data_IF_111402248298
#
_entry.id   IF_111402248298
#
_cell.length_a   1.000
_cell.length_b   1.000
_cell.length_c   1.000
_cell.angle_alpha   90.00
_cell.angle_beta   90.00
_cell.angle_gamma   90.00
#
_symmetry.space_group_name_H-M   'P 1'
#
loop_
_entity.id
_entity.type
_entity.pdbx_description
1 polymer ?
#
# COMPACT_ATOMS: atom_id res chain seq x y z
N UNK A 1 -15.93 -8.69 28.61
CA UNK A 1 -16.51 -8.02 27.49
C UNK A 1 -16.22 -8.43 26.60
N UNK A 2 -16.90 -9.53 25.76
CA UNK A 2 -16.42 -9.50 24.34
C UNK A 2 -16.06 -8.65 23.04
N UNK A 3 -14.96 -8.85 22.29
CA UNK A 3 -15.35 -7.80 21.50
C UNK A 3 -16.65 -7.23 20.44
N UNK A 4 -17.11 -8.53 20.30
CA UNK A 4 -18.60 -8.27 19.70
C UNK A 4 -19.49 -7.78 20.47
N UNK A 5 -19.45 -7.33 21.51
CA UNK A 5 -20.00 -6.55 22.24
C UNK A 5 -20.32 -5.19 22.89
N UNK A 6 -18.25 -5.13 21.97
CA UNK A 6 -18.28 -3.66 21.99
C UNK A 6 -18.64 -3.20 20.52
N UNK A 7 -18.78 -4.48 19.39
CA UNK A 7 -18.94 -4.10 18.26
C UNK A 7 -20.09 -3.66 17.96
N UNK A 8 -21.16 -4.49 18.74
CA UNK A 8 -23.16 -4.35 18.84
C UNK A 8 -22.45 -2.62 19.84
N UNK A 9 -22.26 -2.75 20.57
CA UNK A 9 -22.36 -1.41 21.23
C UNK A 9 -22.18 -0.10 20.20
N UNK A 10 -20.92 -0.08 19.52
CA UNK A 10 -20.59 1.07 18.39
C UNK A 10 -21.19 1.35 17.31
N UNK A 11 -21.64 0.08 17.03
CA UNK A 11 -22.54 0.03 15.72
C UNK A 11 -24.44 0.85 16.00
N UNK A 12 -24.83 0.46 17.79
CA UNK A 12 -25.88 1.33 18.20
C UNK A 12 -25.41 2.81 18.36
N UNK A 13 -23.94 3.30 19.35
CA UNK A 13 -23.66 4.74 19.66
C UNK A 13 -23.49 5.39 18.66
N UNK A 14 -22.51 4.66 17.47
CA UNK A 14 -21.70 5.71 16.17
C UNK A 14 -22.84 5.58 15.20
N UNK A 15 -23.61 4.84 14.95
CA UNK A 15 -25.03 4.79 13.66
C UNK A 15 -23.93 4.23 12.54
N UNK A 16 -22.47 3.51 12.52
CA UNK A 16 -22.03 2.85 11.50
C UNK A 16 -23.20 2.03 11.24
N UNK A 17 -23.34 1.64 9.68
CA UNK A 17 -23.94 0.41 9.23
C UNK A 17 -22.57 -0.56 9.08
N UNK A 18 -22.72 -1.47 9.04
CA UNK A 18 -22.20 -2.67 8.63
C UNK A 18 -22.25 -2.89 6.95
N UNK A 19 -20.68 -2.36 6.31
CA UNK A 19 -20.42 -2.51 4.79
C UNK A 19 -19.95 -3.83 4.64
N UNK A 20 -20.13 -4.51 3.54
CA UNK A 20 -19.71 -5.54 2.28
C UNK A 20 -19.54 -5.04 1.29
N UNK A 21 -17.92 -4.77 0.83
CA UNK A 21 -17.53 -4.93 -0.72
C UNK A 21 -16.91 -5.53 -1.07
N UNK A 22 -17.87 -6.31 -2.54
CA UNK A 22 -16.92 -7.14 -3.33
C UNK A 22 -16.36 -6.86 -4.16
N UNK A 23 -15.11 -7.11 -4.13
CA UNK A 23 -14.03 -6.37 -4.77
C UNK A 23 -14.53 -7.18 -6.53
N UNK A 24 -14.67 -8.20 -6.66
CA UNK A 24 -14.85 -9.28 -7.91
C UNK A 24 -15.94 -8.77 -8.28
N UNK A 25 -17.12 -7.96 -7.57
CA UNK A 25 -18.11 -7.57 -8.51
C UNK A 25 -18.40 -6.20 -8.73
N UNK A 26 -17.63 -5.64 -7.69
CA UNK A 26 -17.10 -4.34 -8.10
C UNK A 26 -18.71 -3.63 -6.83
N UNK A 27 -18.73 -4.31 -6.30
CA UNK A 27 -20.10 -3.71 -5.31
C UNK A 27 -20.24 -4.19 -4.01
N UNK A 28 -20.70 -2.44 -3.66
CA UNK A 28 -20.99 -2.03 -2.00
C UNK A 28 -21.92 -2.54 -1.75
N UNK A 29 -21.69 -3.45 -0.67
CA UNK A 29 -23.43 -3.82 0.21
C UNK A 29 -23.86 -2.75 1.37
N UNK A 30 -24.66 -2.82 1.32
CA UNK A 30 -24.67 -1.65 2.83
C UNK A 30 -25.92 -2.00 3.54
N UNK A 31 -25.67 -2.97 4.95
CA UNK A 31 -26.60 -3.25 5.77
C UNK A 31 -27.44 -3.18 6.11
N UNK A 32 -28.42 -1.76 5.32
CA UNK A 32 -29.52 -1.18 6.75
C UNK A 32 -31.17 -1.28 6.47
N UNK A 33 -31.89 -0.84 7.18
CA UNK A 33 -32.54 -0.52 7.04
C UNK A 33 -33.67 0.13 5.89
N UNK A 34 -33.71 0.38 4.37
CA UNK A 34 -34.09 0.87 3.22
C UNK A 34 -34.82 1.42 3.29
N UNK A 35 -36.39 1.31 4.38
CA UNK A 35 -37.35 1.67 4.60
C UNK A 35 -37.13 2.83 5.74
N UNK A 36 -36.69 2.20 6.36
CA UNK A 36 -36.52 2.68 8.17
C UNK A 36 -35.33 3.78 8.37
N UNK A 37 -34.71 3.36 7.76
CA UNK A 37 -33.27 4.45 7.78
C UNK A 37 -32.74 5.30 7.27
N UNK A 38 -33.18 5.23 6.31
CA UNK A 38 -33.11 6.71 5.40
C UNK A 38 -34.66 7.18 4.45
N UNK A 39 -34.60 8.45 5.03
CA UNK A 39 -35.95 9.02 4.30
C UNK A 39 -35.53 10.01 2.85
N UNK A 40 -36.36 9.91 2.05
CA UNK A 40 -36.40 11.02 0.95
C UNK A 40 -35.71 11.85 0.56
N UNK A 41 -34.56 11.95 0.24
CA UNK A 41 -33.82 13.58 0.62
C UNK A 41 -32.51 13.37 1.66
N UNK A 42 -31.92 12.96 2.45
CA UNK A 42 -31.10 11.98 2.98
C UNK A 42 -29.85 11.67 1.86
N UNK A 43 -28.76 12.20 2.78
CA UNK A 43 -27.74 11.84 1.99
C UNK A 43 -26.65 10.61 2.66
N UNK A 44 -26.16 9.60 2.01
CA UNK A 44 -25.17 8.55 2.62
C UNK A 44 -23.96 9.17 2.44
N UNK A 45 -22.68 8.98 3.13
CA UNK A 45 -21.40 9.24 2.90
C UNK A 45 -20.96 8.33 3.45
N UNK A 46 -19.96 7.98 2.09
CA UNK A 46 -19.19 6.97 1.86
C UNK A 46 -17.98 6.99 2.10
N UNK A 47 -16.62 7.12 2.92
CA UNK A 47 -15.51 6.75 3.31
C UNK A 47 -14.88 5.64 2.43
N UNK A 48 -14.02 5.99 1.15
CA UNK A 48 -13.39 4.50 1.19
C UNK A 48 -11.91 5.05 -0.18
N UNK A 49 -11.03 4.08 0.36
CA UNK A 49 -9.45 3.79 -0.32
C UNK A 49 -9.61 4.16 -1.51
N UNK A 50 -9.49 5.11 -2.37
CA UNK A 50 -9.84 4.84 -4.14
C UNK A 50 -8.41 4.30 -4.44
N UNK A 51 -8.18 3.29 -5.52
CA UNK A 51 -7.12 3.19 -6.50
C UNK A 51 -7.00 4.09 -7.53
N UNK A 52 -6.56 5.56 -7.58
CA UNK A 52 -6.07 6.26 -8.42
C UNK A 52 -5.44 5.36 -9.69
N UNK A 53 -5.92 5.95 -10.62
CA UNK A 53 -5.35 5.92 -11.78
C UNK A 53 -4.51 6.47 -12.36
N UNK A 54 -3.46 5.74 -12.67
CA UNK A 54 -1.79 6.66 -13.23
C UNK A 54 -2.21 7.43 -14.53
N UNK A 55 -2.82 7.02 -15.38
CA UNK A 55 -2.89 8.08 -16.33
C UNK A 55 -3.62 9.71 -16.27
N UNK A 56 -4.87 9.39 -15.24
CA UNK A 56 -5.45 10.98 -15.16
C UNK A 56 -4.64 11.63 -14.19
N UNK A 57 -4.22 10.79 -12.97
CA UNK A 57 -3.30 10.95 -11.79
C UNK A 57 -2.07 11.58 -11.88
N UNK A 58 -1.06 12.02 -12.61
CA UNK A 58 0.35 11.86 -12.58
C UNK A 58 0.87 12.20 -11.77
N UNK A 59 0.33 13.22 -10.64
CA UNK A 59 0.90 13.65 -9.58
C UNK A 59 1.05 12.10 -8.68
N UNK A 60 0.81 10.91 -8.28
CA UNK A 60 1.06 9.69 -8.06
C UNK A 60 2.61 9.19 -8.16
N UNK A 61 3.45 9.90 -8.93
CA UNK A 61 4.70 9.53 -9.50
C UNK A 61 5.47 10.47 -8.82
N UNK A 62 5.02 11.74 -7.99
CA UNK A 62 5.57 12.16 -7.13
C UNK A 62 5.65 11.85 -5.69
N UNK A 63 5.08 10.60 -5.41
CA UNK A 63 5.37 10.00 -3.91
C UNK A 63 7.04 9.71 -3.57
N UNK A 64 7.23 9.71 -2.41
CA UNK A 64 8.45 9.78 -1.89
C UNK A 64 9.07 8.47 -2.05
N UNK A 65 7.92 7.52 -1.65
CA UNK A 65 8.31 6.13 -1.48
C UNK A 65 8.75 5.68 -2.27
N UNK A 66 7.97 5.87 -3.40
CA UNK A 66 7.68 5.40 -4.84
C UNK A 66 9.12 5.53 -5.13
N UNK A 67 9.80 6.80 -5.32
CA UNK A 67 11.00 7.52 -5.64
C UNK A 67 12.29 6.50 -5.15
N UNK A 68 11.93 6.56 -3.50
CA UNK A 68 13.09 5.67 -2.85
C UNK A 68 12.89 4.35 -3.34
N UNK A 69 11.86 4.03 -3.54
CA UNK A 69 12.37 2.27 -4.12
C UNK A 69 12.57 2.27 -5.58
N UNK A 70 12.01 3.17 -6.41
CA UNK A 70 12.54 2.86 -7.85
C UNK A 70 14.38 3.04 -7.88
N UNK A 71 14.17 3.91 -6.76
CA UNK A 71 15.78 4.73 -6.59
C UNK A 71 16.82 3.12 -6.40
N UNK A 72 16.34 2.45 -5.54
CA UNK A 72 17.32 1.31 -4.71
C UNK A 72 16.88 -0.02 -5.91
N UNK A 73 15.72 0.30 -6.65
CA UNK A 73 15.49 -0.70 -7.56
C UNK A 73 16.64 -0.87 -8.67
N UNK A 74 17.00 0.70 -8.89
CA UNK A 74 17.85 0.79 -10.10
C UNK A 74 19.04 0.49 -9.23
N UNK A 75 19.73 0.72 -8.72
CA UNK A 75 20.80 0.85 -8.08
C UNK A 75 20.95 -0.65 -7.60
N UNK A 76 19.96 -1.75 -7.06
CA UNK A 76 20.84 -3.00 -7.40
C UNK A 76 20.62 -3.66 -8.66
N UNK A 77 20.00 -3.36 -9.72
CA UNK A 77 20.13 -3.79 -11.17
C UNK A 77 21.39 -3.34 -11.75
N UNK A 78 22.19 -2.06 -11.16
CA UNK A 78 23.20 -1.63 -11.44
C UNK A 78 24.25 -2.48 -10.91
N UNK A 79 24.19 -2.20 -9.66
CA UNK A 79 25.14 -3.48 -9.07
C UNK A 79 25.54 -4.56 -9.32
N UNK A 80 24.34 -5.29 -9.73
CA UNK A 80 24.55 -6.69 -9.99
C UNK A 80 25.05 -6.71 -11.78
N UNK A 81 25.08 -5.51 -12.24
CA UNK A 81 25.83 -5.16 -13.77
C UNK A 81 27.01 -4.78 -13.58
N UNK A 82 27.84 -4.41 -12.49
CA UNK A 82 29.06 -3.85 -12.18
C UNK A 82 29.56 -5.29 -11.27
N UNK A 83 28.91 -6.08 -11.06
CA UNK A 83 29.66 -7.70 -10.05
C UNK A 83 30.11 -8.10 -11.41
N UNK A 84 29.92 -8.14 -12.47
CA UNK A 84 30.36 -8.83 -13.52
C UNK A 84 31.56 -8.49 -14.02
N UNK A 85 31.85 -7.55 -13.68
CA UNK A 85 33.10 -6.70 -13.64
C UNK A 85 34.09 -6.75 -12.57
N UNK A 86 33.67 -7.04 -11.63
CA UNK A 86 34.06 -7.60 -10.16
C UNK A 86 36.15 -7.61 -10.28
N UNK A 87 36.76 -6.90 -9.49
CA UNK A 87 37.66 -7.30 -9.99
C UNK A 87 38.92 -6.67 -10.86
N UNK A 88 38.24 -5.86 -12.14
CA UNK A 88 38.53 -4.95 -13.00
C UNK A 88 38.84 -3.60 -12.39
N UNK A 89 40.43 -3.50 -12.68
CA UNK A 89 40.72 -1.97 -12.42
C UNK A 89 40.84 -1.13 -13.45
N UNK A 90 40.18 -0.14 -13.49
CA UNK A 90 40.13 0.97 -14.64
C UNK A 90 41.63 1.92 -14.76
N UNK A 91 41.50 2.38 -15.32
CA UNK A 91 42.62 3.67 -16.20
C UNK A 91 42.43 4.43 -14.62
N UNK A 92 43.49 4.58 -13.84
CA UNK A 92 43.75 5.24 -12.53
C UNK A 92 43.62 4.82 -11.34
N UNK A 93 43.52 3.20 -11.44
CA UNK A 93 43.31 2.14 -10.21
C UNK A 93 42.61 2.19 -9.55
N UNK A 94 41.48 2.58 -10.12
CA UNK A 94 40.01 2.55 -9.36
C UNK A 94 39.41 1.12 -9.63
N UNK A 95 38.91 0.44 -8.48
CA UNK A 95 38.32 -0.87 -8.68
C UNK A 95 36.66 -0.72 -8.58
N UNK A 96 35.68 -1.64 -9.53
CA UNK A 96 34.64 -1.43 -9.32
C UNK A 96 33.85 -2.29 -8.65
N UNK A 97 33.40 -1.43 -7.45
CA UNK A 97 33.17 -2.26 -6.05
C UNK A 97 31.31 -2.85 -6.63
N UNK A 98 30.88 -3.18 -7.47
CA UNK A 98 29.90 -3.65 -7.85
C UNK A 98 28.91 -4.85 -7.08
N UNK A 99 29.22 -5.53 -6.48
CA UNK A 99 28.96 -6.48 -4.98
C UNK A 99 28.74 -5.73 -3.69
N UNK A 100 29.57 -4.56 -3.44
CA UNK A 100 28.77 -3.84 -1.97
C UNK A 100 27.68 -2.78 -2.90
N UNK A 101 27.33 -2.47 -4.25
CA UNK A 101 26.72 -1.18 -4.42
C UNK A 101 25.24 -2.61 -4.57
N UNK A 102 25.62 -3.69 -4.82
CA UNK A 102 24.26 -4.42 -4.61
C UNK A 102 23.64 -5.28 -3.52
N UNK A 103 25.01 -5.17 -2.61
CA UNK A 103 24.26 -5.56 -1.10
C UNK A 103 24.03 -4.31 -0.89
N UNK A 104 24.10 -2.85 -0.35
CA UNK A 104 23.59 -2.03 0.14
C UNK A 104 21.93 -1.56 -0.59
N UNK A 105 21.68 -1.96 -1.96
CA UNK A 105 20.58 -2.08 -2.69
C UNK A 105 19.99 -3.03 -2.41
N UNK A 106 20.33 -4.24 -2.08
CA UNK A 106 19.49 -5.23 -1.85
C UNK A 106 18.40 -4.57 -0.22
N UNK A 107 19.51 -4.59 0.79
CA UNK A 107 19.28 -3.92 2.02
C UNK A 107 18.11 -2.76 2.19
N UNK A 108 18.75 -1.87 0.97
CA UNK A 108 17.72 -0.47 0.71
C UNK A 108 15.99 -1.09 0.63
N UNK A 109 16.21 -2.11 -0.38
CA UNK A 109 15.04 -2.52 -1.13
C UNK A 109 14.03 -3.01 0.58
N UNK A 110 14.73 -4.43 0.63
CA UNK A 110 14.03 -5.01 1.96
C UNK A 110 13.28 -4.02 3.23
N UNK A 111 13.93 -2.94 3.58
CA UNK A 111 13.68 -2.02 4.30
C UNK A 111 12.45 -1.26 3.77
N UNK A 112 12.27 -0.84 2.67
CA UNK A 112 11.55 0.11 1.90
C UNK A 112 10.14 -0.81 1.60
N UNK A 113 10.44 -2.50 1.57
CA UNK A 113 9.54 -3.15 1.60
C UNK A 113 9.21 -3.75 3.22
N UNK A 114 9.78 -3.44 3.65
CA UNK A 114 8.91 -3.77 5.10
C UNK A 114 8.36 -2.59 5.52
N UNK A 115 8.99 -1.19 5.59
CA UNK A 115 8.05 -0.02 6.03
C UNK A 115 6.57 0.64 4.98
N UNK A 116 6.86 -0.31 3.58
CA UNK A 116 5.66 -0.69 3.67
C UNK A 116 4.19 -1.40 3.64
N UNK A 117 4.95 -2.55 4.48
CA UNK A 117 4.03 -3.56 4.95
C UNK A 117 3.67 -3.01 6.49
N UNK A 118 4.43 -1.73 7.10
CA UNK A 118 3.99 -1.65 8.30
C UNK A 118 3.59 -0.36 8.45
N UNK A 119 3.57 0.56 7.51
CA UNK A 119 2.88 1.50 7.57
C UNK A 119 1.92 1.82 6.40
N UNK A 120 1.49 1.20 5.70
CA UNK A 120 0.49 1.06 4.59
C UNK A 120 -0.38 -0.03 4.23
N UNK A 121 0.35 -1.20 4.94
CA UNK A 121 -0.30 -2.37 5.25
C UNK A 121 -2.35 -2.14 5.68
N UNK A 122 -3.53 -2.22 5.14
CA UNK A 122 -4.65 -2.21 5.64
C UNK A 122 -4.63 -2.91 6.80
N UNK A 123 -5.58 -2.43 7.99
CA UNK A 123 -5.13 -3.49 9.48
C UNK A 123 -6.68 -4.35 9.04
N UNK A 124 -5.91 -5.95 9.31
CA UNK A 124 -6.92 -6.83 8.64
C UNK A 124 -8.37 -6.63 9.24
N UNK A 125 -9.21 -5.78 8.59
CA UNK A 125 -10.38 -5.82 8.39
C UNK A 125 -11.02 -7.04 8.12
N UNK A 126 -11.71 -8.07 8.92
CA UNK A 126 -12.23 -9.03 8.76
C UNK A 126 -13.29 -9.15 7.82
N UNK A 127 -12.90 -8.60 6.42
CA UNK A 127 -13.78 -9.03 5.43
C UNK A 127 -14.09 -10.06 4.87
N UNK A 128 -15.34 -10.77 6.00
CA UNK A 128 -15.74 -12.06 6.02
C UNK A 128 -16.88 -12.03 4.55
N UNK A 129 -15.74 -12.13 3.59
CA UNK A 129 -16.95 -12.01 2.16
C UNK A 129 -17.10 -13.26 2.01
#
# INVERSE_FOLDING_TARGET
MTMWQLDLLDMILIGEKPLQFNVNQRRLYINMDWGDDLDTGEYIIIECYRKLDPVTWTDIYNDLWLKKYTTALIKRQWGANLSKFAGITMLGGVTMNGDQIWSQANEEVFKLEEESRTTWEEPLLFDIG
#
